data_IF_100821252851
#
_entry.id   IF_100821252851
#
_cell.length_a   1.000
_cell.length_b   1.000
_cell.length_c   1.000
_cell.angle_alpha   90.00
_cell.angle_beta   90.00
_cell.angle_gamma   90.00
#
_symmetry.space_group_name_H-M   'P 1'
#
loop_
_entity.id
_entity.type
_entity.pdbx_description
1 polymer ?
#
# COMPACT_ATOMS: atom_id res chain seq x y z
N UNK A 1 21.12 -14.52 -2.40
CA UNK A 1 21.30 -13.28 -2.94
C UNK A 1 20.32 -12.49 -3.78
N UNK A 2 19.36 -11.86 -4.18
CA UNK A 2 18.52 -11.77 -4.73
C UNK A 2 17.36 -11.17 -4.50
N UNK A 3 16.42 -10.57 -4.81
CA UNK A 3 15.19 -10.07 -4.96
C UNK A 3 13.84 -11.03 -5.85
N UNK A 4 13.10 -11.59 -5.69
CA UNK A 4 12.27 -12.50 -6.37
C UNK A 4 10.56 -11.62 -5.65
N UNK A 5 10.10 -11.09 -6.97
CA UNK A 5 8.72 -10.01 -7.21
C UNK A 5 8.04 -11.37 -6.59
N UNK A 6 7.51 -10.99 -5.27
CA UNK A 6 6.09 -12.26 -5.20
C UNK A 6 4.81 -11.73 -5.60
N UNK A 7 4.50 -10.52 -5.24
CA UNK A 7 3.92 -9.64 -5.61
C UNK A 7 3.45 -8.78 -6.47
N UNK A 8 2.51 -8.64 -7.06
CA UNK A 8 2.53 -7.42 -8.37
C UNK A 8 1.13 -7.30 -8.68
N UNK A 9 0.35 -6.35 -7.78
CA UNK A 9 -0.97 -6.10 -8.39
C UNK A 9 -1.41 -4.85 -8.54
N UNK A 10 -2.31 -4.60 -9.16
CA UNK A 10 -3.32 -3.25 -9.55
C UNK A 10 -4.33 -3.37 -9.52
N UNK A 11 -5.04 -2.16 -8.50
CA UNK A 11 -6.16 -2.26 -8.49
C UNK A 11 -7.00 -1.26 -8.88
N UNK A 12 -7.93 -0.57 -9.81
CA UNK A 12 -8.48 -0.02 -9.83
C UNK A 12 -9.26 0.23 -8.96
N UNK A 13 -9.84 1.33 -7.77
CA UNK A 13 -10.75 2.01 -6.87
C UNK A 13 -11.92 2.60 -7.59
N UNK A 14 -13.15 2.32 -6.91
CA UNK A 14 -14.26 2.83 -7.51
C UNK A 14 -15.41 3.03 -6.49
N UNK A 15 -15.82 4.11 -5.96
CA UNK A 15 -17.40 4.16 -5.03
C UNK A 15 -17.90 2.98 -5.48
N UNK A 16 -19.18 3.35 -4.50
CA UNK A 16 -20.43 2.37 -4.86
C UNK A 16 -21.37 3.26 -6.18
N UNK A 17 -20.79 4.30 -6.52
CA UNK A 17 -21.38 5.29 -7.19
C UNK A 17 -20.50 5.12 -8.72
N UNK A 18 -19.49 4.46 -9.19
CA UNK A 18 -18.93 4.05 -10.05
C UNK A 18 -18.24 5.30 -9.86
N UNK A 19 -17.80 6.45 -9.20
CA UNK A 19 -16.47 7.18 -9.43
C UNK A 19 -15.08 6.73 -8.96
N UNK A 20 -14.38 6.88 -9.54
CA UNK A 20 -13.04 6.51 -9.88
C UNK A 20 -11.99 7.27 -8.83
N UNK A 21 -11.71 6.67 -7.96
CA UNK A 21 -11.19 7.11 -6.64
C UNK A 21 -9.58 7.42 -6.57
N UNK A 22 -8.71 6.71 -7.40
CA UNK A 22 -7.60 5.96 -7.77
C UNK A 22 -7.26 4.60 -7.46
N UNK A 23 -6.07 4.37 -7.59
CA UNK A 23 -5.21 2.91 -7.93
C UNK A 23 -4.02 2.58 -6.74
N UNK A 24 -4.44 1.61 -6.53
CA UNK A 24 -3.90 0.64 -5.33
C UNK A 24 -2.66 -0.19 -5.84
N UNK A 25 -1.67 -0.07 -5.45
CA UNK A 25 -0.41 -1.01 -6.16
C UNK A 25 -0.16 -1.74 -4.86
N UNK A 26 0.28 -2.92 -4.86
CA UNK A 26 0.78 -4.02 -4.08
C UNK A 26 2.09 -4.43 -4.71
N UNK A 27 2.80 -4.29 -4.20
CA UNK A 27 4.25 -5.10 -5.12
C UNK A 27 5.15 -5.60 -3.61
N UNK A 28 5.05 -6.94 -3.43
CA UNK A 28 6.57 -7.53 -2.75
C UNK A 28 7.30 -8.08 -3.27
N UNK A 29 8.28 -8.11 -2.76
CA UNK A 29 9.71 -9.07 -3.11
C UNK A 29 10.46 -9.77 -2.06
N UNK A 30 10.49 -11.18 -2.07
CA UNK A 30 11.53 -11.57 -0.93
C UNK A 30 12.96 -11.45 -1.20
N UNK A 31 13.52 -10.90 0.20
CA UNK A 31 14.60 -10.37 -0.42
C UNK A 31 15.66 -11.07 0.99
N UNK A 32 16.61 -12.41 0.19
CA UNK A 32 17.08 -13.18 1.14
C UNK A 32 18.76 -12.20 1.45
N UNK A 33 19.01 -12.81 3.22
CA UNK A 33 20.23 -12.45 3.08
C UNK A 33 20.88 -11.23 3.33
N UNK A 34 19.57 -10.22 3.28
CA UNK A 34 19.78 -8.42 3.35
C UNK A 34 19.58 -8.10 4.74
N UNK A 35 20.52 -8.02 5.07
CA UNK A 35 20.43 -7.04 6.49
C UNK A 35 19.55 -5.44 6.82
N UNK A 36 19.59 -5.17 5.58
CA UNK A 36 18.21 -3.94 5.63
C UNK A 36 17.06 -4.49 5.59
N UNK A 37 16.19 -6.03 5.39
CA UNK A 37 15.35 -6.29 5.00
C UNK A 37 15.17 -7.40 6.09
N UNK A 38 15.45 -7.67 7.35
CA UNK A 38 15.85 -8.58 8.68
C UNK A 38 14.19 -9.51 8.26
N UNK A 39 13.55 -8.82 7.96
CA UNK A 39 12.20 -10.18 7.98
C UNK A 39 12.29 -10.99 6.32
N UNK A 40 12.84 -10.48 5.88
CA UNK A 40 13.21 -11.19 4.57
C UNK A 40 12.19 -10.62 3.12
N UNK A 41 11.43 -9.32 3.76
CA UNK A 41 10.17 -9.18 2.45
C UNK A 41 11.03 -7.67 2.23
N UNK A 42 10.81 -6.89 1.17
CA UNK A 42 10.64 -5.82 0.73
C UNK A 42 9.45 -5.35 0.38
N UNK A 43 8.72 -4.05 0.66
CA UNK A 43 7.10 -4.36 0.09
C UNK A 43 7.41 -2.53 -0.38
N UNK A 44 6.11 -2.32 -1.02
CA UNK A 44 5.69 -1.13 -1.13
C UNK A 44 3.86 -1.15 -1.74
N UNK A 45 3.36 -0.79 -0.80
CA UNK A 45 1.75 -0.66 -1.14
C UNK A 45 1.41 0.84 -1.12
N UNK A 46 0.76 1.20 -2.11
CA UNK A 46 0.17 2.53 -2.50
C UNK A 46 -1.02 2.81 -3.08
N UNK A 47 -1.72 4.07 -2.53
CA UNK A 47 -2.76 4.04 -3.11
C UNK A 47 -2.48 5.63 -3.66
N UNK A 48 -2.40 5.75 -4.91
CA UNK A 48 -2.67 6.73 -5.90
C UNK A 48 -4.40 7.90 -5.97
N UNK A 49 -3.86 8.54 -4.75
CA UNK A 49 -5.73 9.29 -5.42
C UNK A 49 -6.01 10.27 -6.61
N UNK A 50 -6.78 10.15 -7.27
CA UNK A 50 -7.14 10.86 -8.06
C UNK A 50 -7.18 12.13 -7.84
N UNK A 51 -6.86 13.26 -8.58
CA UNK A 51 -6.53 14.34 -7.94
C UNK A 51 -7.29 15.45 -9.13
N UNK A 52 -7.24 14.75 -9.87
CA UNK A 52 -7.92 15.21 -11.36
C UNK A 52 -7.77 14.72 -12.41
N UNK A 53 -7.87 14.76 -13.67
CA UNK A 53 -7.82 14.47 -15.02
C UNK A 53 -6.59 13.99 -15.02
N UNK A 54 -6.45 12.36 -15.15
CA UNK A 54 -4.96 11.81 -15.20
C UNK A 54 -3.93 11.83 -14.31
N UNK A 55 -4.38 12.79 -12.80
CA UNK A 55 -3.15 13.50 -12.27
C UNK A 55 -3.60 12.62 -10.50
N UNK A 56 -2.75 12.02 -10.24
CA UNK A 56 -2.70 11.32 -8.74
C UNK A 56 -1.48 11.78 -8.13
N UNK A 57 -2.52 11.54 -6.51
CA UNK A 57 -1.49 11.90 -5.51
C UNK A 57 -0.83 10.74 -4.74
N UNK A 58 0.71 10.21 -5.30
CA UNK A 58 1.23 8.81 -4.58
C UNK A 58 1.63 9.15 -2.82
N UNK A 59 1.33 10.48 -3.12
CA UNK A 59 1.96 10.23 -1.10
C UNK A 59 0.36 10.42 -0.04
N UNK A 60 -0.77 10.09 -0.84
CA UNK A 60 -1.91 10.09 -0.23
C UNK A 60 -1.74 9.19 0.61
N UNK A 61 -1.53 7.57 0.80
CA UNK A 61 -1.05 6.52 1.46
C UNK A 61 -0.10 5.72 0.68
N UNK A 62 0.98 5.27 1.85
CA UNK A 62 1.76 4.92 1.42
C UNK A 62 2.40 3.87 2.12
N UNK A 63 2.15 2.28 2.43
CA UNK A 63 3.02 1.29 3.22
C UNK A 63 4.78 0.92 2.68
N UNK A 64 5.28 1.16 2.95
CA UNK A 64 6.45 0.49 2.13
C UNK A 64 7.74 0.93 3.41
N UNK A 65 9.04 -0.16 3.50
CA UNK A 65 9.77 -0.55 4.51
C UNK A 65 11.49 0.01 3.43
N UNK A 66 11.32 1.28 2.83
CA UNK A 66 12.62 1.22 2.79
C UNK A 66 13.90 0.89 3.38
N UNK A 67 14.83 1.06 2.52
CA UNK A 67 16.22 0.81 2.77
C UNK A 67 16.75 1.85 3.71
N UNK A 68 17.35 1.54 4.79
CA UNK A 68 17.81 2.77 5.99
C UNK A 68 16.65 3.23 6.63
N UNK A 69 15.81 2.98 6.32
CA UNK A 69 14.70 3.88 6.65
C UNK A 69 13.78 2.85 7.42
N UNK A 70 13.57 1.27 7.27
CA UNK A 70 12.32 0.66 7.90
C UNK A 70 11.27 0.48 7.48
N UNK A 71 10.20 0.07 8.17
CA UNK A 71 8.67 0.32 7.48
C UNK A 71 7.92 1.21 8.38
N UNK A 72 7.38 2.00 7.46
CA UNK A 72 7.00 3.32 7.67
C UNK A 72 5.58 3.72 6.69
N UNK A 73 4.93 4.19 7.31
CA UNK A 73 3.72 4.87 6.48
C UNK A 73 3.71 6.50 6.13
N UNK A 74 3.41 6.79 4.81
CA UNK A 74 3.16 8.04 4.24
C UNK A 74 1.96 7.76 4.10
N UNK A 75 1.53 9.60 5.34
CA UNK A 75 -0.27 9.54 5.08
C UNK A 75 -0.40 11.36 5.01
N UNK A 76 -1.10 11.23 4.01
CA UNK A 76 -1.70 12.32 3.32
C UNK A 76 -0.24 13.73 3.61
N UNK A 77 1.03 13.48 2.94
CA UNK A 77 2.24 13.57 3.20
C UNK A 77 3.70 13.80 4.70
N UNK A 78 2.97 12.98 5.36
CA UNK A 78 3.62 12.87 6.87
C UNK A 78 3.94 11.17 6.88
N UNK A 79 5.25 11.25 7.74
CA UNK A 79 5.62 9.95 7.95
C UNK A 79 5.33 9.27 9.03
N UNK A 80 5.25 8.23 9.13
CA UNK A 80 4.67 7.58 10.61
C UNK A 80 6.04 6.30 10.51
N UNK A 81 5.62 5.91 11.63
CA UNK A 81 6.47 4.51 12.18
C UNK A 81 5.74 3.28 11.73
N UNK A 82 5.84 2.12 11.28
CA UNK A 82 5.10 1.02 11.17
C UNK A 82 6.06 0.06 11.98
N UNK A 83 4.81 -1.16 12.46
CA UNK A 83 5.58 -1.86 12.88
C UNK A 83 5.32 -3.79 11.89
N UNK A 84 6.17 -3.96 11.49
CA UNK A 84 5.82 -5.00 10.39
C UNK A 84 5.78 -6.12 10.93
N UNK A 85 4.86 -7.17 10.89
CA UNK A 85 4.60 -8.43 11.45
C UNK A 85 4.95 -9.70 10.22
N UNK A 86 3.65 -9.44 9.42
CA UNK A 86 3.27 -10.31 8.13
C UNK A 86 2.62 -9.46 6.97
N UNK A 87 2.80 -10.04 6.31
CA UNK A 87 2.02 -9.62 4.96
C UNK A 87 0.80 -9.81 5.18
N UNK A 88 -0.16 -10.43 5.40
CA UNK A 88 -1.27 -10.54 5.36
C UNK A 88 -1.62 -9.45 6.54
N UNK A 89 -1.25 -8.87 7.73
CA UNK A 89 -1.51 -7.56 8.36
C UNK A 89 -1.21 -6.72 7.56
N UNK A 90 -0.03 -6.19 7.04
CA UNK A 90 0.16 -5.60 6.42
C UNK A 90 -0.94 -5.22 5.32
N UNK A 91 -1.25 -6.10 4.46
CA UNK A 91 -2.41 -5.65 3.26
C UNK A 91 -3.89 -5.35 4.26
N UNK A 92 -3.82 -5.94 5.67
CA UNK A 92 -5.21 -5.51 6.37
C UNK A 92 -5.20 -4.01 7.13
N UNK A 93 -3.95 -3.89 7.24
CA UNK A 93 -4.15 -2.73 8.19
C UNK A 93 -3.74 -1.26 6.97
N UNK A 94 -3.82 -1.94 5.85
CA UNK A 94 -3.12 -0.93 5.11
C UNK A 94 -4.67 -0.48 4.36
N UNK A 95 -5.79 -1.80 3.99
CA UNK A 95 -6.80 -1.25 3.44
C UNK A 95 -7.77 -1.06 4.44
N UNK A 96 -7.86 -1.05 5.90
CA UNK A 96 -8.38 -0.35 7.09
C UNK A 96 -8.16 0.84 7.06
N UNK A 97 -7.16 1.24 7.01
CA UNK A 97 -6.18 3.31 7.21
C UNK A 97 -6.67 3.95 5.43
N UNK A 98 -7.02 3.06 4.78
CA UNK A 98 -7.41 3.87 3.42
C UNK A 98 -9.05 4.07 3.24
N UNK A 99 -9.49 3.01 4.20
CA UNK A 99 -10.86 3.05 4.46
C UNK A 99 -11.32 4.04 5.37
N UNK A 100 -10.64 4.39 6.13
CA UNK A 100 -10.89 5.69 7.33
C UNK A 100 -10.48 7.06 6.70
N UNK A 101 -9.42 6.87 5.66
CA UNK A 101 -9.28 8.05 5.31
C UNK A 101 -9.73 8.59 3.97
N UNK A 102 -10.70 7.59 3.51
CA UNK A 102 -11.53 7.71 2.18
C UNK A 102 -13.35 7.90 2.87
N UNK A 103 -13.54 7.39 3.69
CA UNK A 103 -14.90 7.61 4.87
C UNK A 103 -15.24 6.43 4.38
N UNK A 104 -15.19 4.84 3.84
CA UNK A 104 -15.44 3.89 3.09
C UNK A 104 -15.01 2.69 3.49
N UNK A 105 -16.02 1.85 3.39
CA UNK A 105 -16.03 0.56 3.44
C UNK A 105 -14.90 -0.52 2.75
N UNK A 106 -13.68 -0.49 2.24
CA UNK A 106 -13.36 -1.06 1.23
C UNK A 106 -13.25 -2.40 1.10
N UNK A 107 -13.03 -3.10 2.35
CA UNK A 107 -13.82 -4.70 2.27
C UNK A 107 -14.91 -5.19 1.34
N UNK A 108 -15.87 -3.87 1.90
CA UNK A 108 -17.25 -4.49 0.96
C UNK A 108 -17.22 -3.57 -0.43
N UNK A 109 -16.52 -2.66 -0.87
CA UNK A 109 -16.38 -2.43 -2.41
C UNK A 109 -15.19 -3.48 -3.11
N UNK A 110 -14.35 -3.63 -2.37
CA UNK A 110 -13.58 -4.63 -3.17
C UNK A 110 -14.06 -6.08 -3.66
N UNK A 111 -15.01 -6.48 -2.24
CA UNK A 111 -15.66 -8.02 -2.60
C UNK A 111 -16.34 -7.37 -3.86
N UNK A 112 -16.87 -6.51 -4.34
CA UNK A 112 -17.93 -6.58 -5.84
C UNK A 112 -16.77 -6.75 -6.73
N UNK A 113 -15.70 -6.41 -6.77
CA UNK A 113 -14.96 -6.35 -7.54
C UNK A 113 -14.94 -7.64 -8.46
#
# INVERSE_FOLDING_TARGET
MGSQRIVNRKILLSDKENNFLGIIQIVIWRVDDDENYPCGIKYRIVFAKRVGEDKFDGDFLRYDNEKWKGPHIHRKGKEYPYEFKDIESLIDDFLKDLGDLLGLNIDEILERG
#
